data_IF_383410072895
#
_entry.id   IF_383410072895
#
_cell.length_a   1.000
_cell.length_b   1.000
_cell.length_c   1.000
_cell.angle_alpha   90.00
_cell.angle_beta   90.00
_cell.angle_gamma   90.00
#
_symmetry.space_group_name_H-M   'P 1'
#
loop_
_entity.id
_entity.type
_entity.pdbx_description
1 polymer ?
#
# COMPACT_ATOMS: atom_id res chain seq x y z
N UNK A 1 -12.55 -16.50 20.33
CA UNK A 1 -13.09 -14.97 20.79
C UNK A 1 -13.69 -14.79 18.92
N UNK A 2 -14.93 -14.47 18.71
CA UNK A 2 -15.60 -14.59 17.42
C UNK A 2 -14.31 -13.23 16.53
N UNK A 3 -14.12 -14.03 15.24
CA UNK A 3 -13.55 -13.00 14.57
C UNK A 3 -14.60 -12.40 12.85
N UNK A 4 -15.54 -12.92 13.45
CA UNK A 4 -16.90 -12.68 12.69
C UNK A 4 -17.40 -10.61 12.66
N UNK A 5 -16.45 -9.83 12.72
CA UNK A 5 -16.63 -8.85 12.49
C UNK A 5 -15.70 -7.86 11.97
N UNK A 6 -15.06 -8.42 11.57
CA UNK A 6 -13.39 -7.43 10.80
C UNK A 6 -13.52 -6.92 9.92
N UNK A 7 -14.45 -7.13 8.77
CA UNK A 7 -14.47 -6.25 7.69
C UNK A 7 -15.67 -5.50 7.50
N UNK A 8 -16.85 -6.24 7.83
CA UNK A 8 -17.85 -5.55 7.26
C UNK A 8 -18.55 -4.25 7.52
N UNK A 9 -18.43 -3.45 8.77
CA UNK A 9 -18.56 -1.88 9.07
C UNK A 9 -17.79 -1.06 9.70
N UNK A 10 -16.16 -1.70 8.90
CA UNK A 10 -15.07 -0.63 9.33
C UNK A 10 -15.51 0.58 8.61
N UNK A 11 -15.74 2.04 8.81
CA UNK A 11 -16.32 3.32 7.99
C UNK A 11 -14.79 3.10 7.52
N UNK A 12 -15.09 4.47 6.06
CA UNK A 12 -13.62 4.87 6.01
C UNK A 12 -12.54 4.74 6.73
N UNK A 13 -11.18 4.77 6.41
CA UNK A 13 -9.80 5.02 7.03
C UNK A 13 -9.44 6.73 7.24
N UNK A 14 -9.19 6.87 8.49
CA UNK A 14 -9.20 8.10 8.78
C UNK A 14 -7.79 8.91 8.12
N UNK A 15 -7.58 9.84 7.89
CA UNK A 15 -6.82 10.65 6.36
C UNK A 15 -6.39 11.58 7.26
N UNK A 16 -4.74 11.76 7.61
CA UNK A 16 -4.31 12.14 8.34
C UNK A 16 -3.24 13.08 7.41
N UNK A 17 -2.56 14.29 7.24
CA UNK A 17 -1.72 14.98 6.60
C UNK A 17 -0.71 14.98 7.91
N UNK A 18 0.64 13.77 7.82
CA UNK A 18 1.42 14.02 8.57
C UNK A 18 3.28 14.85 8.54
N UNK A 19 3.10 15.12 7.58
CA UNK A 19 3.62 16.53 7.01
C UNK A 19 3.22 16.88 5.85
N UNK A 20 3.40 18.29 4.95
CA UNK A 20 3.64 19.02 3.84
C UNK A 20 3.50 18.02 2.93
N UNK A 21 2.07 18.05 2.13
CA UNK A 21 1.64 16.78 1.05
C UNK A 21 1.87 15.08 1.56
N UNK A 22 1.97 15.13 2.71
CA UNK A 22 2.35 14.19 3.11
C UNK A 22 0.96 13.13 3.85
N UNK A 23 0.44 12.02 3.11
CA UNK A 23 -0.85 11.71 4.19
C UNK A 23 -0.70 9.80 4.58
N UNK A 24 -0.91 9.86 5.88
CA UNK A 24 -1.39 8.34 6.65
C UNK A 24 -2.99 8.41 6.13
N UNK A 25 -3.21 7.44 6.00
CA UNK A 25 -4.59 6.89 5.93
C UNK A 25 -4.53 5.66 7.00
N UNK A 26 -5.04 5.56 8.33
CA UNK A 26 -5.45 4.65 9.11
C UNK A 26 -6.36 4.03 8.90
N UNK A 27 -6.91 3.12 8.52
CA UNK A 27 -7.98 1.79 8.90
C UNK A 27 -7.94 2.09 10.39
N UNK A 28 -9.25 1.93 10.66
CA UNK A 28 -9.72 1.59 12.20
C UNK A 28 -9.55 0.15 12.24
N UNK A 29 -9.49 0.05 14.06
CA UNK A 29 -9.51 -1.41 14.32
C UNK A 29 -8.06 -2.78 14.13
N UNK A 30 -7.32 -1.93 13.79
CA UNK A 30 -5.36 -2.83 13.54
C UNK A 30 -5.93 -4.30 13.83
N UNK A 31 -6.96 -4.86 13.22
CA UNK A 31 -6.76 -6.48 13.38
C UNK A 31 -6.51 -7.08 11.92
N UNK A 32 -6.31 -8.41 12.06
CA UNK A 32 -5.48 -8.60 10.69
C UNK A 32 -5.89 -8.42 9.36
N UNK A 33 -4.82 -8.15 8.47
CA UNK A 33 -5.74 -7.84 7.17
C UNK A 33 -6.14 -6.93 7.17
N UNK A 34 -6.07 -5.89 7.44
CA UNK A 34 -6.07 -4.14 8.02
C UNK A 34 -4.89 -3.34 8.20
N UNK A 35 -4.48 -3.21 7.18
CA UNK A 35 -3.09 -2.45 6.76
C UNK A 35 -4.07 -0.66 7.32
N UNK A 36 -2.56 -0.10 7.22
CA UNK A 36 -2.05 1.25 7.28
C UNK A 36 -1.61 1.31 5.98
N UNK A 37 -2.06 2.60 5.06
CA UNK A 37 -1.34 2.76 3.50
C UNK A 37 -1.21 4.56 3.96
N UNK A 38 -0.63 5.24 2.81
CA UNK A 38 -0.19 6.44 2.56
C UNK A 38 -0.59 7.08 1.42
N UNK A 39 -0.11 8.32 0.82
CA UNK A 39 0.19 8.64 -0.23
C UNK A 39 1.16 10.11 -0.36
N UNK A 40 1.79 10.41 -1.04
CA UNK A 40 2.58 11.94 -1.22
C UNK A 40 1.99 12.32 -1.94
N UNK A 41 1.53 13.93 -2.35
CA UNK A 41 1.08 14.66 -3.32
C UNK A 41 2.51 15.33 -3.90
N UNK A 42 3.07 15.58 -5.18
CA UNK A 42 3.32 16.05 -5.79
C UNK A 42 3.35 17.19 -6.64
N UNK A 43 4.06 18.11 -7.11
CA UNK A 43 3.57 19.21 -8.24
C UNK A 43 2.89 18.56 -9.16
N UNK A 44 3.11 16.83 -10.19
CA UNK A 44 2.60 16.18 -11.51
C UNK A 44 1.89 15.52 -11.02
N UNK A 45 1.46 14.57 -9.71
CA UNK A 45 0.66 13.60 -9.35
C UNK A 45 1.59 13.01 -8.12
N UNK A 46 0.19 11.71 -7.85
CA UNK A 46 0.84 11.14 -6.51
C UNK A 46 1.54 9.75 -7.00
N UNK A 47 2.60 9.91 -5.33
CA UNK A 47 2.41 8.58 -5.38
C UNK A 47 2.09 8.15 -4.10
N UNK A 48 1.33 6.36 -4.64
CA UNK A 48 0.86 5.72 -3.16
C UNK A 48 2.31 4.87 -2.57
N UNK A 49 1.99 4.75 -1.25
CA UNK A 49 2.65 3.55 -0.72
C UNK A 49 1.17 2.65 -0.36
N UNK A 50 1.49 1.35 -1.20
CA UNK A 50 0.56 -0.03 -0.73
C UNK A 50 -0.54 0.96 -1.20
N UNK A 51 -1.36 -0.18 -1.03
CA UNK A 51 -3.16 -0.48 -1.00
C UNK A 51 -4.03 -1.24 -0.10
N UNK A 52 -4.66 -1.65 -0.28
CA UNK A 52 -5.66 -2.46 0.94
C UNK A 52 -5.96 -3.78 0.58
N UNK A 53 -6.80 -4.10 1.49
CA UNK A 53 -6.95 -5.43 1.57
C UNK A 53 -8.36 -5.88 0.33
N UNK A 54 -9.18 -5.24 0.45
CA UNK A 54 -10.79 -5.70 -0.16
C UNK A 54 -10.73 -4.48 -1.26
N UNK A 55 -11.38 -4.98 -2.23
CA UNK A 55 -11.91 -4.01 -3.42
C UNK A 55 -12.91 -2.80 -2.69
N UNK A 56 -13.76 -2.81 -1.61
CA UNK A 56 -14.22 -2.19 -0.88
C UNK A 56 -13.69 -0.96 -0.43
N UNK A 57 -12.52 -1.18 0.77
CA UNK A 57 -11.58 -0.55 1.05
C UNK A 57 -10.37 0.03 0.14
N UNK A 58 -9.90 0.00 -1.12
CA UNK A 58 -9.05 0.46 -2.34
C UNK A 58 -10.00 1.60 -2.60
N UNK A 59 -11.40 1.51 -2.79
CA UNK A 59 -12.16 2.26 -3.60
C UNK A 59 -12.80 3.60 -2.22
N UNK A 60 -12.53 3.17 -0.96
CA UNK A 60 -12.85 4.29 -0.03
C UNK A 60 -11.11 4.57 0.05
N UNK A 61 -10.22 4.27 -0.08
CA UNK A 61 -8.80 4.68 0.05
C UNK A 61 -8.56 5.86 -1.16
N UNK A 62 -9.07 5.72 -2.75
CA UNK A 62 -8.76 6.32 -3.75
C UNK A 62 -9.73 7.04 -3.60
N UNK A 63 -10.80 7.36 -2.88
CA UNK A 63 -11.93 8.12 -2.98
C UNK A 63 -11.14 9.37 -1.77
N UNK A 64 -10.46 8.95 -0.94
CA UNK A 64 -9.66 9.59 0.13
C UNK A 64 -8.68 10.50 -0.34
N UNK A 65 -7.90 9.99 -1.72
CA UNK A 65 -6.95 10.74 -2.02
C UNK A 65 -7.95 11.86 -2.87
N UNK A 66 -8.48 11.60 -3.59
CA UNK A 66 -9.65 12.52 -4.62
C UNK A 66 -10.24 13.82 -3.63
N UNK A 67 -10.04 12.97 -2.45
CA UNK A 67 -11.07 15.06 -1.39
C UNK A 67 -9.89 15.27 -1.23
N UNK A 68 -8.76 15.21 -1.20
CA UNK A 68 -7.56 16.51 -1.08
C UNK A 68 -6.76 16.52 -2.63
N UNK A 69 -6.88 15.67 -3.12
CA UNK A 69 -6.15 16.25 -4.83
C UNK A 69 -7.01 15.94 -6.11
N UNK A 70 -6.82 16.57 -7.33
CA UNK A 70 -7.36 16.05 -8.38
C UNK A 70 -6.28 15.24 -9.46
N UNK A 71 -5.12 15.11 -8.59
CA UNK A 71 -3.98 14.80 -9.38
C UNK A 71 -3.99 12.96 -9.73
N UNK A 72 -3.66 12.72 -10.25
CA UNK A 72 -3.50 11.05 -10.84
C UNK A 72 -2.39 10.46 -9.81
N UNK A 73 -2.65 9.40 -9.66
CA UNK A 73 -1.73 8.74 -8.68
C UNK A 73 -0.45 7.86 -10.09
N UNK A 74 0.19 8.51 -9.86
CA UNK A 74 1.36 7.87 -11.00
C UNK A 74 2.30 6.89 -11.02
N UNK A 75 2.40 7.09 -9.50
CA UNK A 75 3.58 5.97 -8.92
C UNK A 75 2.46 4.85 -7.82
N UNK A 76 2.87 3.84 -7.61
CA UNK A 76 2.31 3.00 -6.42
C UNK A 76 3.88 2.45 -6.47
N UNK A 77 3.74 2.16 -4.77
CA UNK A 77 5.30 1.39 -4.66
C UNK A 77 4.33 0.24 -3.33
N UNK A 78 4.59 -1.00 -3.88
CA UNK A 78 4.42 -1.87 -2.75
C UNK A 78 5.31 -2.15 -1.89
N UNK A 79 5.15 -1.84 -0.76
CA UNK A 79 6.22 -2.70 0.68
C UNK A 79 6.28 -3.73 0.58
N UNK A 80 5.87 -5.17 0.28
CA UNK A 80 6.19 -5.64 0.53
C UNK A 80 4.61 -6.88 -0.40
N UNK A 81 4.99 -8.31 -0.65
CA UNK A 81 4.07 -8.63 -1.74
C UNK A 81 2.43 -9.71 -0.94
N UNK A 82 2.41 -9.09 0.75
CA UNK A 82 0.49 -9.53 1.50
C UNK A 82 -0.02 -8.56 0.48
N UNK A 83 -1.13 -9.48 0.45
CA UNK A 83 -2.77 -9.21 -0.36
C UNK A 83 -3.15 -7.88 0.02
N UNK A 84 -2.77 -7.47 1.68
CA UNK A 84 -3.70 -5.96 2.36
C UNK A 84 -3.00 -5.07 1.69
N UNK A 85 -1.54 -5.16 1.46
CA UNK A 85 -0.94 -4.06 0.28
C UNK A 85 -1.10 -3.89 -1.00
N UNK A 86 -1.61 -5.03 -1.71
CA UNK A 86 -0.94 -5.24 -3.01
C UNK A 86 -2.64 -5.58 -4.05
N UNK A 87 -3.49 -5.87 -3.28
CA UNK A 87 -4.70 -6.38 -4.11
C UNK A 87 -5.34 -5.23 -4.74
N UNK A 88 -5.32 -4.23 -4.01
CA UNK A 88 -5.59 -3.15 -5.01
C UNK A 88 -4.85 -2.45 -5.61
N UNK A 89 -3.65 -2.92 -6.55
CA UNK A 89 -2.85 -2.92 -7.66
C UNK A 89 -3.40 -1.88 -8.27
N UNK A 90 -4.36 -3.17 -8.92
CA UNK A 90 -5.61 -3.02 -10.14
C UNK A 90 -6.41 -2.18 -10.54
N UNK A 91 -6.45 -1.24 -9.12
CA UNK A 91 -7.55 0.39 -9.26
C UNK A 91 -6.52 1.05 -9.61
N UNK A 92 -5.42 1.41 -9.91
CA UNK A 92 -4.72 2.26 -9.99
C UNK A 92 -3.84 1.69 -11.31
N UNK A 93 -4.73 2.14 -12.67
CA UNK A 93 -4.24 0.94 -13.77
C UNK A 93 -3.24 2.23 -14.79
N UNK A 94 -3.70 3.82 -14.46
CA UNK A 94 -2.72 4.38 -14.83
C UNK A 94 -0.91 4.67 -14.06
N UNK A 95 -1.11 3.89 -12.85
CA UNK A 95 -0.23 4.15 -12.08
C UNK A 95 1.16 3.17 -12.31
N UNK A 96 2.47 3.61 -12.77
CA UNK A 96 3.37 2.75 -12.45
C UNK A 96 4.16 1.97 -11.15
N UNK A 97 3.98 0.76 -11.12
CA UNK A 97 4.02 -0.20 -10.19
C UNK A 97 5.33 -0.56 -9.49
N UNK A 98 5.90 0.10 -8.29
CA UNK A 98 7.68 -0.02 -7.96
C UNK A 98 7.36 -1.28 -6.75
N UNK A 99 8.49 -1.98 -6.89
CA UNK A 99 8.69 -3.23 -5.42
C UNK A 99 10.10 -3.52 -5.64
N UNK A 100 10.18 -4.63 -4.38
CA UNK A 100 11.09 -5.28 -4.51
C UNK A 100 11.13 -6.00 -5.45
N UNK A 101 12.06 -6.71 -5.99
CA UNK A 101 12.38 -8.31 -6.87
C UNK A 101 11.46 -9.48 -6.62
N UNK A 102 11.74 -9.57 -5.40
CA UNK A 102 11.45 -10.60 -4.47
C UNK A 102 9.80 -10.65 -4.36
N UNK A 103 9.42 -9.42 -4.00
CA UNK A 103 7.99 -8.91 -4.03
C UNK A 103 7.03 -9.37 -4.90
N UNK A 104 7.55 -9.09 -6.44
CA UNK A 104 6.81 -9.44 -7.70
C UNK A 104 6.94 -10.78 -7.98
N UNK A 105 7.97 -11.62 -7.52
CA UNK A 105 8.18 -13.00 -7.71
C UNK A 105 7.58 -13.60 -7.00
N UNK A 106 7.16 -13.46 -5.84
CA UNK A 106 6.14 -14.08 -5.07
C UNK A 106 4.70 -14.02 -5.55
N UNK A 107 4.42 -12.46 -5.43
CA UNK A 107 2.76 -12.22 -6.34
C UNK A 107 2.55 -13.23 -7.80
N UNK A 108 3.79 -12.92 -8.74
CA UNK A 108 3.50 -13.77 -9.48
C UNK A 108 3.48 -15.85 -9.45
N UNK A 109 4.06 -15.48 -8.37
CA UNK A 109 3.95 -17.23 -7.72
C UNK A 109 2.58 -17.62 -7.51
N UNK A 110 1.95 -16.52 -6.59
CA UNK A 110 0.86 -17.02 -5.62
C UNK A 110 -0.43 -16.45 -6.60
N UNK A 111 -0.72 -15.74 -7.36
CA UNK A 111 -1.36 -15.13 -7.47
C UNK A 111 -2.48 -13.89 -7.07
N UNK A 112 -3.71 -14.54 -7.08
CA UNK A 112 -4.72 -14.00 -5.84
C UNK A 112 -4.97 -14.80 -4.91
N UNK A 113 -4.62 -14.95 -3.85
CA UNK A 113 -4.49 -16.15 -2.86
C UNK A 113 -6.39 -16.43 -2.27
N UNK A 114 -6.58 -17.34 -2.34
CA UNK A 114 -8.13 -17.55 -1.93
C UNK A 114 -8.42 -17.56 -0.28
N UNK A 115 -8.79 -16.26 0.33
CA UNK A 115 -8.67 -16.33 1.95
C UNK A 115 -10.53 -16.31 2.26
N UNK A 116 -11.15 -16.88 1.39
CA UNK A 116 -12.74 -17.34 1.82
C UNK A 116 -12.64 -18.18 2.83
N UNK A 117 -11.89 -19.04 3.12
CA UNK A 117 -11.65 -19.75 4.15
C UNK A 117 -11.29 -19.26 5.47
N UNK A 118 -10.17 -18.43 5.57
CA UNK A 118 -10.11 -17.70 6.46
C UNK A 118 -10.94 -16.66 7.23
N UNK A 119 -11.49 -16.18 6.08
CA UNK A 119 -12.21 -15.07 6.64
C UNK A 119 -13.69 -15.09 5.63
N UNK A 120 -14.45 -15.94 5.69
CA UNK A 120 -15.84 -16.27 4.85
C UNK A 120 -16.70 -15.33 5.47
N UNK A 121 -16.61 -14.07 5.99
CA UNK A 121 -17.87 -13.53 5.79
C UNK A 121 -17.01 -11.61 5.14
N UNK A 122 -16.14 -12.01 5.12
CA UNK A 122 -15.51 -10.51 4.33
C UNK A 122 -15.61 -10.81 2.80
N UNK A 123 -16.42 -9.86 2.22
CA UNK A 123 -16.27 -9.25 1.43
C UNK A 123 -15.22 -8.97 0.12
N UNK A 124 -14.46 -9.37 -0.66
CA UNK A 124 -13.54 -9.42 -0.76
C UNK A 124 -13.28 -8.08 -2.57
N UNK A 125 -14.90 -8.50 -2.58
CA UNK A 125 -15.08 -7.65 -4.38
C UNK A 125 -14.62 -8.58 -5.59
N UNK A 126 -14.71 -7.74 -6.49
CA UNK A 126 -13.87 -8.51 -8.08
C UNK A 126 -12.43 -8.14 -8.08
N UNK A 127 -11.55 -9.20 -7.12
CA UNK A 127 -10.52 -9.03 -6.94
C UNK A 127 -9.73 -9.23 -8.87
N UNK A 128 -8.89 -8.05 -9.17
CA UNK A 128 -8.08 -8.57 -10.31
C UNK A 128 -6.51 -8.46 -9.93
N UNK A 129 -5.40 -9.54 -10.68
CA UNK A 129 -4.41 -9.78 -10.41
C UNK A 129 -3.53 -8.50 -11.08
N UNK A 130 -2.56 -8.10 -10.58
CA UNK A 130 -1.97 -6.85 -11.63
C UNK A 130 -0.36 -6.89 -10.47
N UNK A 131 0.55 -7.33 -10.99
CA UNK A 131 2.12 -7.50 -10.82
C UNK A 131 2.67 -6.05 -10.69
N UNK A 132 4.06 -5.76 -9.95
CA UNK A 132 4.36 -4.55 -10.21
C UNK A 132 5.49 -4.24 -11.60
N UNK A 133 5.45 -3.33 -11.91
CA UNK A 133 5.53 -2.94 -13.00
C UNK A 133 7.45 -2.82 -13.06
N UNK A 134 8.11 -2.27 -12.48
CA UNK A 134 9.03 -1.88 -12.34
C UNK A 134 9.96 -2.36 -11.27
N UNK A 135 11.06 -3.62 -10.99
CA UNK A 135 11.75 -3.92 -9.77
C UNK A 135 13.23 -3.70 -9.51
N UNK A 136 13.33 -3.54 -8.23
CA UNK A 136 14.30 -2.92 -7.81
C UNK A 136 15.58 -4.58 -6.56
N UNK A 137 16.61 -3.77 -6.52
CA UNK A 137 16.87 -4.33 -4.96
C UNK A 137 18.00 -3.69 -4.60
N UNK A 138 18.26 -3.55 -3.20
CA UNK A 138 18.94 -2.87 -2.46
C UNK A 138 18.34 -1.36 -2.33
N UNK A 139 18.62 -0.51 -3.05
CA UNK A 139 17.80 0.89 -3.30
C UNK A 139 17.92 1.37 -4.26
N UNK A 140 16.96 2.51 -4.77
CA UNK A 140 16.78 3.24 -5.67
C UNK A 140 15.82 4.47 -5.44
N UNK A 141 16.19 5.51 -6.16
CA UNK A 141 15.45 6.61 -5.45
C UNK A 141 14.66 7.17 -6.74
N UNK A 142 13.08 7.64 -6.30
CA UNK A 142 12.39 7.86 -7.13
C UNK A 142 12.25 10.13 -6.74
N UNK A 143 11.82 10.55 -8.19
CA UNK A 143 12.04 12.03 -7.77
C UNK A 143 10.84 12.12 -8.81
N UNK A 144 9.93 13.26 -8.18
CA UNK A 144 8.58 13.07 -8.93
C UNK A 144 8.42 14.77 -8.28
N UNK A 145 9.15 15.96 -9.58
CA UNK A 145 8.77 16.71 -9.35
C UNK A 145 9.84 17.52 -8.33
N UNK A 146 8.81 17.83 -6.84
CA UNK A 146 9.75 18.63 -5.83
C UNK A 146 9.93 17.33 -4.91
N UNK A 147 9.45 15.66 -4.91
CA UNK A 147 9.41 15.12 -3.96
C UNK A 147 10.63 13.92 -4.23
N UNK A 148 11.19 13.84 -3.45
CA UNK A 148 12.13 13.11 -3.40
C UNK A 148 11.75 11.38 -2.36
N UNK A 149 11.90 10.35 -3.21
CA UNK A 149 11.60 9.32 -1.84
C UNK A 149 12.56 8.01 -2.17
N UNK A 150 12.87 7.81 -1.03
CA UNK A 150 14.27 6.52 -1.28
C UNK A 150 13.73 5.84 -0.65
N UNK A 151 13.92 4.86 -1.67
CA UNK A 151 13.24 3.25 -1.36
C UNK A 151 14.79 2.30 -1.45
N UNK A 152 14.35 1.40 -0.24
CA UNK A 152 15.42 0.43 0.16
C UNK A 152 14.84 -0.61 1.18
N UNK A 153 15.95 -1.40 0.53
CA UNK A 153 15.59 -2.86 1.44
C UNK A 153 16.52 -3.41 2.63
N UNK A 154 16.29 -4.30 3.45
CA UNK A 154 17.03 -4.47 4.39
C UNK A 154 18.58 -5.25 4.14
N UNK A 155 18.29 -5.41 3.35
CA UNK A 155 19.51 -6.58 2.72
C UNK A 155 19.27 -8.03 3.55
N UNK A 156 18.03 -8.00 4.22
CA UNK A 156 17.92 -9.38 4.79
C UNK A 156 16.64 -9.71 5.38
N UNK A 157 16.24 -10.89 5.27
CA UNK A 157 14.79 -11.53 5.42
C UNK A 157 14.00 -10.85 6.75
N UNK A 158 12.88 -10.00 6.65
CA UNK A 158 12.43 -9.31 8.38
C UNK A 158 10.74 -9.95 7.62
N UNK A 159 10.06 -9.01 7.71
CA UNK A 159 8.79 -9.71 7.47
C UNK A 159 8.79 -10.64 6.42
N UNK A 160 9.13 -10.30 5.34
CA UNK A 160 9.07 -11.01 4.18
C UNK A 160 10.71 -11.09 3.38
N UNK A 161 10.81 -11.59 2.13
CA UNK A 161 11.88 -11.38 1.25
C UNK A 161 12.02 -10.28 1.04
N UNK A 162 11.23 -9.16 0.73
CA UNK A 162 11.41 -8.30 -0.01
C UNK A 162 10.74 -7.16 0.04
N UNK A 163 10.79 -6.47 2.33
CA UNK A 163 10.34 -5.66 2.16
C UNK A 163 11.00 -4.36 2.08
N UNK A 164 10.04 -3.06 1.73
CA UNK A 164 10.38 -2.33 1.07
C UNK A 164 10.46 -0.99 2.07
N UNK A 165 11.72 0.19 2.80
CA UNK A 165 11.24 1.12 3.48
C UNK A 165 10.82 2.13 2.15
N UNK A 166 10.59 3.33 2.75
CA UNK A 166 9.94 4.32 1.41
C UNK A 166 9.93 5.55 2.44
N UNK A 167 11.50 6.10 2.65
CA UNK A 167 11.93 7.73 3.12
C UNK A 167 11.99 8.94 2.40
N UNK A 168 11.05 9.78 3.16
CA UNK A 168 10.89 10.81 2.50
C UNK A 168 11.81 12.20 3.31
N UNK A 169 13.34 12.28 2.81
CA UNK A 169 14.33 12.79 3.53
C UNK A 169 13.90 14.89 3.90
N UNK A 170 12.85 14.83 3.36
CA UNK A 170 12.57 16.28 3.04
C UNK A 170 11.42 16.54 3.73
N UNK A 171 10.94 15.83 4.36
CA UNK A 171 9.60 15.57 5.31
C UNK A 171 9.78 14.56 6.68
N UNK A 172 10.82 14.15 6.77
CA UNK A 172 11.10 13.72 8.09
C UNK A 172 10.58 12.59 8.18
N UNK A 173 9.62 11.63 7.04
CA UNK A 173 8.42 10.42 7.36
C UNK A 173 8.98 9.72 6.80
N UNK A 174 9.00 8.25 7.14
CA UNK A 174 9.38 6.89 6.80
C UNK A 174 8.19 6.10 6.56
N UNK A 175 7.77 5.52 5.66
CA UNK A 175 6.73 4.12 5.78
C UNK A 175 7.52 2.54 6.05
N UNK A 176 6.91 2.19 6.75
CA UNK A 176 7.87 0.72 6.85
C UNK A 176 7.07 -0.77 6.69
N UNK A 177 5.95 0.23 6.09
CA UNK A 177 5.28 -1.52 5.92
C UNK A 177 4.78 -2.23 6.94
N UNK A 178 5.18 -3.63 6.87
CA UNK A 178 4.95 -4.28 8.05
C UNK A 178 6.05 -4.77 8.90
N UNK A 179 7.20 -3.96 9.19
CA UNK A 179 7.96 -3.69 9.75
C UNK A 179 8.01 -3.31 11.04
N UNK A 180 6.78 -2.16 11.27
CA UNK A 180 6.41 -1.73 12.05
C UNK A 180 5.11 -1.91 12.56
N UNK A 181 4.47 -1.75 13.71
CA UNK A 181 3.29 -1.80 13.83
C UNK A 181 3.33 -0.86 15.26
N UNK A 182 2.41 -0.26 15.16
CA UNK A 182 1.59 0.80 16.57
C UNK A 182 0.19 -0.28 16.66
N UNK A 183 0.10 -0.38 18.21
CA UNK A 183 -0.54 -0.95 18.68
C UNK A 183 -0.95 -0.22 20.24
#
# INVERSE_FOLDING_TARGET
MSTNHLHENLGPGLLEEVAPNVFSYVQPDGTWFINNTGFIIGNSGVVSIDTTSTEFRNRAYIDAIASVTSQPVKLLVNTHHHADHTHGNYLFPEATIISHASCRDVMLATGIPDYRAAFPTVDWGDLKFRAPDITFEGSTTIHLDDVTIDLFDLGFVAHTEGDVLAWLPDRGVLFTGDLIFHG
#
